data_IF_418775157105
#
_entry.id   IF_418775157105
#
_cell.length_a   1.000
_cell.length_b   1.000
_cell.length_c   1.000
_cell.angle_alpha   90.00
_cell.angle_beta   90.00
_cell.angle_gamma   90.00
#
_symmetry.space_group_name_H-M   'P 1'
#
loop_
_entity.id
_entity.type
_entity.pdbx_description
1 polymer ?
#
# COMPACT_ATOMS: atom_id res chain seq x y z
N UNK A 1 -14.74 -18.92 43.37
CA UNK A 1 -15.96 -18.87 42.38
C UNK A 1 -14.74 -19.33 41.46
N UNK A 2 -14.76 -20.66 41.26
CA UNK A 2 -14.03 -21.40 40.63
C UNK A 2 -13.98 -20.74 38.92
N UNK A 3 -13.31 -20.88 38.38
CA UNK A 3 -12.95 -20.49 36.63
C UNK A 3 -14.26 -21.67 36.00
N UNK A 4 -15.08 -21.59 35.25
CA UNK A 4 -15.70 -22.79 34.69
C UNK A 4 -14.88 -23.29 33.76
N UNK A 5 -14.18 -24.40 34.00
CA UNK A 5 -13.53 -25.56 32.68
C UNK A 5 -13.94 -25.43 32.14
N UNK A 6 -13.71 -25.15 30.67
CA UNK A 6 -14.04 -25.32 29.16
C UNK A 6 -14.76 -26.54 28.90
N UNK A 7 -15.87 -26.67 28.47
CA UNK A 7 -16.65 -28.47 28.31
C UNK A 7 -15.25 -28.92 27.23
N UNK A 8 -14.98 -30.54 27.46
CA UNK A 8 -14.12 -30.90 26.71
C UNK A 8 -14.16 -31.30 25.38
N UNK A 9 -15.82 -30.72 24.87
CA UNK A 9 -16.01 -30.61 23.57
C UNK A 9 -16.57 -29.38 22.64
N UNK A 10 -15.67 -28.26 22.97
CA UNK A 10 -16.05 -27.10 22.72
C UNK A 10 -15.45 -26.81 21.18
N UNK A 11 -16.41 -26.12 20.52
CA UNK A 11 -15.78 -26.56 18.95
C UNK A 11 -15.06 -24.47 18.84
N UNK A 12 -13.95 -24.56 18.46
CA UNK A 12 -13.35 -23.05 18.41
C UNK A 12 -14.08 -22.31 17.49
N UNK A 13 -14.43 -21.38 18.13
CA UNK A 13 -15.41 -20.08 17.16
C UNK A 13 -14.10 -18.50 17.42
N UNK A 14 -14.40 -18.39 15.76
CA UNK A 14 -13.45 -16.97 15.72
C UNK A 14 -14.81 -15.63 15.89
N UNK A 15 -14.55 -15.03 16.35
CA UNK A 15 -15.42 -14.20 16.74
C UNK A 15 -14.64 -12.37 15.65
N UNK A 16 -13.97 -11.97 15.99
CA UNK A 16 -12.92 -11.18 15.34
C UNK A 16 -11.25 -11.62 14.60
N UNK A 17 -11.11 -11.37 13.28
CA UNK A 17 -9.89 -11.28 12.42
C UNK A 17 -9.91 -9.71 12.17
N UNK A 18 -8.59 -8.98 12.49
CA UNK A 18 -8.16 -8.06 12.18
C UNK A 18 -6.67 -8.26 12.12
N UNK A 19 -6.19 -7.39 11.08
CA UNK A 19 -7.05 -6.35 10.25
C UNK A 19 -7.77 -7.26 9.05
N UNK A 20 -8.54 -6.82 8.21
CA UNK A 20 -9.70 -7.62 6.92
C UNK A 20 -8.48 -8.02 6.30
N UNK A 21 -7.58 -7.81 6.15
CA UNK A 21 -6.28 -8.12 4.96
C UNK A 21 -5.06 -8.21 4.92
N UNK A 22 -4.11 -8.92 4.44
CA UNK A 22 -2.95 -9.09 4.65
C UNK A 22 -2.60 -9.99 3.66
N UNK A 23 -1.33 -9.77 3.43
CA UNK A 23 -0.33 -10.57 2.36
C UNK A 23 0.66 -11.34 2.89
N UNK A 24 1.73 -11.79 2.24
CA UNK A 24 2.75 -13.04 3.00
C UNK A 24 3.60 -12.31 3.78
N UNK A 25 3.48 -13.11 5.14
CA UNK A 25 4.39 -12.90 6.00
C UNK A 25 4.23 -11.35 6.83
N UNK A 26 1.84 -11.04 6.60
CA UNK A 26 1.41 -10.25 7.64
C UNK A 26 1.39 -11.23 9.12
N UNK A 27 0.15 -10.84 9.60
CA UNK A 27 0.05 -10.95 10.71
C UNK A 27 -1.77 -10.86 10.84
N UNK A 28 -2.43 -11.29 11.08
CA UNK A 28 -3.75 -11.54 11.77
C UNK A 28 -3.95 -11.80 12.88
N UNK A 29 -4.98 -10.86 13.89
CA UNK A 29 -5.09 -11.31 15.11
C UNK A 29 -6.45 -11.84 15.16
N UNK A 30 -6.53 -12.73 15.99
CA UNK A 30 -7.46 -13.56 16.00
C UNK A 30 -8.00 -13.75 17.28
N UNK A 31 -9.35 -12.98 18.00
CA UNK A 31 -10.13 -13.24 19.19
C UNK A 31 -11.33 -14.05 18.68
N UNK A 32 -11.46 -14.95 19.72
CA UNK A 32 -12.47 -15.92 19.64
C UNK A 32 -12.51 -16.58 21.18
N UNK A 33 -13.05 -18.29 20.95
CA UNK A 33 -13.23 -19.26 22.34
C UNK A 33 -12.70 -20.27 21.91
N UNK A 34 -12.26 -21.14 22.98
CA UNK A 34 -11.53 -22.58 22.80
C UNK A 34 -10.52 -22.91 21.52
N UNK A 35 -9.92 -21.66 20.85
CA UNK A 35 -9.25 -21.51 19.76
C UNK A 35 -7.85 -23.00 20.12
N UNK A 36 -7.89 -22.76 21.77
CA UNK A 36 -7.07 -24.36 22.09
C UNK A 36 -7.74 -24.53 23.02
N UNK A 37 -7.59 -25.93 23.28
CA UNK A 37 -8.49 -26.84 24.73
C UNK A 37 -7.31 -26.91 25.61
N UNK A 38 -6.05 -27.05 25.85
CA UNK A 38 -5.32 -27.07 27.03
C UNK A 38 -3.99 -26.27 26.95
N UNK A 39 -3.00 -25.52 27.75
CA UNK A 39 -1.75 -25.29 27.41
C UNK A 39 -0.93 -26.03 26.74
N UNK A 40 -0.91 -27.27 26.24
CA UNK A 40 0.12 -28.33 26.30
C UNK A 40 -0.39 -28.46 24.50
N UNK A 41 -1.47 -27.81 23.96
CA UNK A 41 -1.56 -28.22 22.34
C UNK A 41 -2.23 -26.36 21.84
N UNK A 42 -0.98 -26.03 21.16
CA UNK A 42 -1.30 -24.76 20.51
C UNK A 42 -2.06 -25.33 19.41
N UNK A 43 -2.98 -24.41 19.17
CA UNK A 43 -3.90 -24.12 17.90
C UNK A 43 -3.55 -24.23 16.78
N UNK A 44 -4.13 -25.09 15.24
CA UNK A 44 -4.11 -24.41 14.10
C UNK A 44 -4.26 -23.40 13.38
N UNK A 45 -3.98 -22.47 12.60
CA UNK A 45 -4.78 -22.03 11.82
C UNK A 45 -4.31 -22.68 10.59
N UNK A 46 -5.11 -22.73 9.63
CA UNK A 46 -5.54 -23.12 8.32
C UNK A 46 -6.14 -22.32 6.98
N UNK A 47 -5.40 -21.92 6.21
CA UNK A 47 -5.66 -22.01 4.91
C UNK A 47 -5.95 -22.52 3.47
N UNK A 48 -7.35 -23.62 3.14
CA UNK A 48 -7.18 -24.38 2.94
C UNK A 48 -6.59 -25.66 3.18
N UNK A 49 -4.89 -26.20 2.73
CA UNK A 49 -4.80 -27.18 3.08
C UNK A 49 -3.43 -26.62 4.23
N UNK A 50 -3.31 -25.21 3.49
CA UNK A 50 -2.09 -25.04 3.93
C UNK A 50 -1.66 -24.39 5.83
N UNK A 51 -0.42 -24.93 6.63
CA UNK A 51 -0.80 -24.87 7.83
C UNK A 51 -0.14 -23.12 7.57
N UNK A 52 -1.00 -22.29 8.82
CA UNK A 52 0.05 -21.17 9.28
C UNK A 52 0.67 -21.21 10.57
N UNK A 53 1.62 -20.29 10.43
CA UNK A 53 2.11 -20.38 11.23
C UNK A 53 1.86 -19.78 12.57
N UNK A 54 1.88 -19.85 14.00
CA UNK A 54 1.63 -18.90 14.85
C UNK A 54 2.08 -18.25 15.80
N UNK A 55 2.36 -17.21 15.79
CA UNK A 55 3.24 -15.75 16.78
C UNK A 55 2.91 -16.16 18.25
N UNK A 56 1.54 -16.20 18.17
CA UNK A 56 1.26 -15.91 19.63
C UNK A 56 -0.25 -17.37 19.12
N UNK A 57 -0.79 -17.96 20.42
CA UNK A 57 -1.54 -19.03 20.70
C UNK A 57 -1.87 -19.07 21.82
N UNK A 58 -3.31 -18.88 22.25
CA UNK A 58 -3.85 -19.21 23.52
C UNK A 58 -5.70 -19.39 23.45
N UNK A 59 -6.61 -20.10 23.94
CA UNK A 59 -7.62 -20.37 24.57
C UNK A 59 -8.63 -18.65 23.27
N UNK A 60 -8.58 -17.47 23.81
CA UNK A 60 -9.35 -16.94 23.05
C UNK A 60 -8.40 -15.69 22.49
N UNK A 61 -7.25 -15.73 21.81
CA UNK A 61 -6.42 -15.00 21.48
C UNK A 61 -5.29 -15.68 20.18
N UNK A 62 -4.76 -15.50 19.50
CA UNK A 62 -3.93 -15.82 18.54
C UNK A 62 -3.43 -14.72 17.64
N UNK A 63 -2.38 -15.07 16.85
CA UNK A 63 -1.87 -14.18 16.21
C UNK A 63 -1.09 -15.32 14.76
N UNK A 64 -1.73 -15.15 13.59
CA UNK A 64 -1.45 -15.94 12.74
C UNK A 64 -1.07 -15.36 11.63
N UNK A 65 0.02 -15.76 11.02
CA UNK A 65 1.33 -15.29 10.10
C UNK A 65 0.67 -16.06 8.96
N UNK A 66 0.35 -15.00 8.15
CA UNK A 66 -0.27 -15.47 6.46
C UNK A 66 1.18 -16.12 5.94
N UNK A 67 0.95 -17.52 5.64
CA UNK A 67 2.28 -18.08 4.87
C UNK A 67 2.23 -17.74 3.42
N UNK A 68 3.07 -18.24 2.65
CA UNK A 68 3.66 -17.69 0.88
C UNK A 68 2.69 -18.99 0.55
N UNK A 69 2.49 -18.39 -0.52
CA UNK A 69 2.09 -19.63 -1.30
C UNK A 69 0.14 -19.74 -0.83
N UNK A 70 -0.45 -19.00 0.03
CA UNK A 70 -1.95 -18.98 -0.02
C UNK A 70 -2.30 -18.18 -0.83
N UNK A 71 -3.70 -19.33 -1.53
CA UNK A 71 -4.46 -18.45 -2.37
C UNK A 71 -5.84 -18.43 -1.68
N UNK A 72 -6.15 -19.32 -0.81
CA UNK A 72 -7.13 -18.99 -0.01
C UNK A 72 -7.81 -17.68 0.83
N UNK A 73 -8.96 -17.39 0.81
CA UNK A 73 -8.95 -15.70 2.08
C UNK A 73 -9.81 -16.50 3.15
N UNK A 74 -10.09 -17.66 3.43
CA UNK A 74 -10.47 -18.39 4.54
C UNK A 74 -9.73 -19.13 5.29
N UNK A 75 -9.74 -18.53 6.90
CA UNK A 75 -8.81 -19.26 7.49
C UNK A 75 -9.89 -20.20 8.96
N UNK A 76 -9.42 -21.11 9.33
CA UNK A 76 -10.29 -22.42 9.99
C UNK A 76 -8.91 -22.68 11.25
N UNK A 77 -9.30 -21.82 12.28
CA UNK A 77 -8.59 -22.55 13.50
C UNK A 77 -9.29 -24.10 13.86
N UNK A 78 -8.25 -25.17 14.50
CA UNK A 78 -7.90 -26.43 14.97
C UNK A 78 -7.58 -26.59 15.69
N UNK A 79 -8.04 -26.54 16.72
CA UNK A 79 -7.66 -27.08 18.44
C UNK A 79 -7.16 -28.32 18.56
N UNK A 80 -7.23 -29.16 17.58
CA UNK A 80 -6.47 -30.66 17.64
C UNK A 80 -7.95 -31.64 17.63
N UNK A 81 -9.05 -31.14 18.25
CA UNK A 81 -10.38 -31.96 18.43
C UNK A 81 -11.38 -31.58 17.53
N UNK A 82 -11.37 -30.47 16.70
CA UNK A 82 -12.36 -29.95 16.37
C UNK A 82 -12.17 -28.53 15.05
N UNK A 83 -12.60 -28.36 14.01
CA UNK A 83 -12.16 -27.08 13.30
C UNK A 83 -13.52 -25.53 13.53
N UNK A 84 -12.72 -24.59 13.83
CA UNK A 84 -14.06 -23.59 13.68
C UNK A 84 -14.86 -23.92 11.71
N UNK A 85 -15.97 -22.49 12.25
CA UNK A 85 -16.54 -22.40 10.83
C UNK A 85 -15.24 -21.81 10.21
N UNK A 86 -14.92 -21.60 8.68
CA UNK A 86 -14.48 -20.88 7.99
C UNK A 86 -14.57 -19.43 8.65
N UNK A 87 -13.31 -18.32 8.73
CA UNK A 87 -13.67 -17.19 8.88
C UNK A 87 -13.00 -16.64 7.50
N UNK A 88 -13.83 -15.39 6.94
CA UNK A 88 -13.45 -14.71 5.74
C UNK A 88 -12.47 -13.77 6.19
N UNK A 89 -10.88 -13.56 5.47
CA UNK A 89 -9.72 -13.21 5.77
C UNK A 89 -9.46 -12.65 4.28
N UNK A 90 -9.07 -11.46 4.13
CA UNK A 90 -8.67 -11.38 2.39
C UNK A 90 -6.90 -11.57 2.79
N UNK A 91 -6.32 -12.17 1.58
CA UNK A 91 -5.25 -12.82 1.74
C UNK A 91 -4.68 -12.08 -0.03
N UNK A 92 -3.95 -11.65 0.15
CA UNK A 92 -3.22 -10.67 -1.00
C UNK A 92 -2.81 -12.09 -2.09
N UNK A 93 -3.26 -11.37 -3.44
CA UNK A 93 -2.29 -12.19 -4.26
C UNK A 93 -1.34 -12.15 -5.00
N UNK A 94 -0.58 -12.50 -5.09
CA UNK A 94 0.95 -11.74 -6.04
C UNK A 94 0.83 -11.92 -7.45
N UNK A 95 0.59 -10.47 -7.90
CA UNK A 95 0.12 -10.41 -9.42
C UNK A 95 1.71 -10.48 -10.24
N UNK A 96 3.19 -10.09 -9.51
CA UNK A 96 4.47 -9.63 -10.07
C UNK A 96 5.19 -10.09 -8.91
N UNK A 97 6.28 -10.10 -9.13
CA UNK A 97 7.79 -10.86 -8.59
C UNK A 97 9.07 -9.81 -8.69
N UNK A 98 10.13 -9.76 -7.93
CA UNK A 98 11.21 -9.26 -9.05
C UNK A 98 11.25 -8.23 -9.46
N UNK A 99 10.41 -6.99 -9.03
CA UNK A 99 10.46 -5.99 -9.75
C UNK A 99 10.50 -4.45 -8.65
N UNK A 100 10.90 -5.13 -7.66
CA UNK A 100 11.34 -3.64 -6.56
C UNK A 100 10.84 -2.34 -6.64
N UNK A 101 9.62 -2.75 -6.29
CA UNK A 101 9.55 -1.29 -6.71
C UNK A 101 8.79 -0.33 -5.54
N UNK A 102 9.31 1.25 -5.87
CA UNK A 102 10.01 2.16 -4.73
C UNK A 102 8.55 2.83 -4.41
N UNK A 103 7.56 3.31 -4.94
CA UNK A 103 6.28 3.72 -4.74
C UNK A 103 5.28 3.28 -5.02
N UNK A 104 4.24 3.88 -5.05
CA UNK A 104 2.85 3.33 -5.02
C UNK A 104 2.82 2.97 -6.75
N UNK A 105 2.07 2.25 -7.26
CA UNK A 105 1.92 1.67 -8.37
C UNK A 105 0.68 2.75 -8.88
N UNK A 106 0.81 2.70 -10.60
CA UNK A 106 -0.56 3.76 -11.09
C UNK A 106 -1.22 2.74 -11.90
N UNK A 107 -2.94 2.91 -12.12
CA UNK A 107 -3.37 2.49 -12.11
C UNK A 107 -4.15 2.84 -13.60
N UNK A 108 -4.29 2.33 -14.81
CA UNK A 108 -4.98 3.15 -15.47
C UNK A 108 -6.87 2.84 -15.64
N UNK A 109 -7.22 3.15 -16.56
CA UNK A 109 -8.79 3.20 -16.86
C UNK A 109 -9.07 1.52 -17.05
N UNK A 110 -8.55 1.14 -17.59
CA UNK A 110 -8.71 -0.08 -17.94
C UNK A 110 -8.65 -1.30 -16.95
N UNK A 111 -7.74 -0.73 -15.95
CA UNK A 111 -7.18 -1.59 -14.38
C UNK A 111 -5.96 -1.98 -14.77
N UNK A 112 -5.50 -1.60 -15.72
CA UNK A 112 -3.50 -1.59 -15.94
C UNK A 112 -3.06 -1.57 -15.26
N UNK A 113 -2.01 -2.08 -14.37
CA UNK A 113 -1.16 -1.87 -13.18
C UNK A 113 0.01 -1.35 -13.88
N UNK A 114 0.64 0.03 -13.34
CA UNK A 114 1.78 0.69 -13.56
C UNK A 114 2.67 0.43 -12.81
N UNK A 115 3.89 0.09 -13.16
CA UNK A 115 4.94 0.03 -11.63
C UNK A 115 6.26 0.36 -12.14
N UNK A 116 7.33 0.91 -11.09
CA UNK A 116 8.73 0.76 -11.30
C UNK A 116 9.03 -0.72 -11.42
N UNK A 117 10.40 -0.51 -12.05
CA UNK A 117 11.63 -1.93 -11.20
C UNK A 117 12.47 -1.21 -11.12
N UNK A 118 13.59 -1.17 -10.34
CA UNK A 118 14.39 -1.14 -9.33
C UNK A 118 15.76 -1.80 -9.69
N UNK A 119 15.68 -2.99 -9.84
CA UNK A 119 16.39 -4.15 -9.68
C UNK A 119 17.20 -3.69 -8.29
N UNK A 120 17.92 -5.32 -7.92
CA UNK A 120 18.43 -4.94 -6.98
C UNK A 120 20.01 -4.48 -7.23
N UNK A 121 20.18 -3.92 -5.94
CA UNK A 121 21.97 -2.87 -5.32
C UNK A 121 22.88 -3.52 -6.20
N UNK A 122 23.28 -3.06 -7.62
CA UNK A 122 24.00 -2.97 -8.53
C UNK A 122 23.61 -3.87 -9.99
N UNK A 123 22.26 -4.23 -9.74
CA UNK A 123 21.53 -4.60 -11.33
C UNK A 123 22.20 -3.47 -12.09
N UNK A 124 21.85 -3.99 -13.60
CA UNK A 124 21.67 -2.48 -14.48
C UNK A 124 19.86 -3.05 -14.73
N UNK A 125 19.22 -2.30 -14.96
CA UNK A 125 17.43 -2.73 -16.08
C UNK A 125 17.44 -2.01 -17.19
N UNK A 126 17.40 -2.33 -17.79
CA UNK A 126 17.05 -1.90 -19.00
C UNK A 126 15.84 -1.21 -19.37
N UNK A 127 14.87 -1.56 -18.82
CA UNK A 127 13.91 -0.91 -18.79
C UNK A 127 13.16 -0.68 -17.56
N UNK A 128 12.84 0.04 -16.58
CA UNK A 128 12.41 0.42 -15.59
C UNK A 128 11.21 1.12 -15.19
N UNK A 129 10.07 0.82 -16.21
CA UNK A 129 8.65 0.94 -16.48
C UNK A 129 8.10 -0.38 -16.82
N UNK A 130 7.20 -1.21 -15.85
CA UNK A 130 6.29 -2.17 -16.41
C UNK A 130 4.69 -1.87 -16.34
N UNK A 131 3.71 -2.46 -17.32
CA UNK A 131 2.82 -2.78 -17.71
C UNK A 131 2.31 -4.24 -17.01
N UNK A 132 1.40 -4.26 -16.30
CA UNK A 132 0.83 -5.72 -15.91
C UNK A 132 -0.20 -5.50 -15.98
N UNK A 133 -0.73 -6.61 -17.56
CA UNK A 133 -2.04 -6.06 -17.78
C UNK A 133 -3.14 -7.43 -17.35
N UNK A 134 -4.37 -7.03 -18.11
CA UNK A 134 -5.47 -8.01 -17.34
C UNK A 134 -5.29 -9.62 -17.17
N UNK A 135 -4.44 -10.00 -18.20
CA UNK A 135 -4.07 -11.61 -18.06
C UNK A 135 -2.58 -11.81 -16.89
N UNK A 136 -2.06 -10.53 -16.53
CA UNK A 136 -1.46 -10.69 -15.37
C UNK A 136 -0.13 -10.70 -16.18
N UNK A 137 0.10 -10.35 -17.07
CA UNK A 137 1.35 -10.42 -18.32
C UNK A 137 2.03 -9.06 -17.95
N UNK A 138 3.29 -9.32 -17.42
CA UNK A 138 4.55 -8.10 -17.35
C UNK A 138 4.99 -7.61 -18.65
N UNK A 139 4.76 -6.36 -18.85
CA UNK A 139 5.12 -5.75 -20.56
C UNK A 139 6.16 -4.63 -19.60
N UNK A 140 7.44 -4.70 -20.34
CA UNK A 140 8.08 -3.14 -20.49
C UNK A 140 7.51 -1.99 -21.30
N UNK A 141 7.14 -0.90 -20.64
CA UNK A 141 6.75 0.20 -21.27
C UNK A 141 8.07 1.39 -21.36
N UNK A 142 7.92 2.27 -22.08
CA UNK A 142 8.96 3.17 -22.72
C UNK A 142 9.89 3.29 -22.90
N UNK A 143 11.12 4.22 -22.83
CA UNK A 143 12.11 4.22 -22.03
C UNK A 143 12.90 4.15 -21.57
N UNK A 144 14.25 3.66 -21.25
CA UNK A 144 14.88 3.15 -19.95
C UNK A 144 14.84 4.79 -19.69
N UNK A 145 14.38 4.90 -18.24
CA UNK A 145 14.36 5.70 -17.05
C UNK A 145 15.33 5.52 -16.57
N UNK A 146 16.14 6.30 -15.74
CA UNK A 146 17.14 5.73 -14.67
C UNK A 146 16.75 6.46 -13.18
N UNK A 147 16.57 5.40 -12.48
CA UNK A 147 15.82 5.47 -11.06
C UNK A 147 14.46 5.80 -10.83
N UNK A 148 13.38 5.63 -11.52
CA UNK A 148 12.23 6.26 -11.73
C UNK A 148 11.07 5.91 -10.48
N UNK A 149 11.01 6.62 -10.16
CA UNK A 149 10.45 6.86 -9.10
C UNK A 149 8.38 6.80 -8.46
N UNK A 150 8.20 8.33 -8.77
CA UNK A 150 6.58 8.45 -8.84
C UNK A 150 6.10 7.77 -10.20
N UNK A 151 4.68 7.83 -10.08
CA UNK A 151 4.05 7.46 -11.53
C UNK A 151 2.41 8.00 -11.31
N UNK A 152 2.08 8.77 -12.29
CA UNK A 152 0.89 9.00 -12.16
C UNK A 152 0.36 9.89 -14.16
N UNK A 153 -0.91 8.91 -13.90
CA UNK A 153 -1.66 9.54 -15.31
C UNK A 153 -1.94 10.58 -14.81
N UNK A 154 -2.04 11.14 -16.48
CA UNK A 154 -3.10 12.74 -16.93
C UNK A 154 -4.06 11.85 -17.51
N UNK A 155 -5.45 13.24 -17.83
CA UNK A 155 -6.61 12.69 -18.47
C UNK A 155 -6.41 12.64 -19.65
N UNK A 156 -5.63 12.55 -20.45
CA UNK A 156 -5.32 12.12 -21.86
C UNK A 156 -5.00 10.37 -21.84
N UNK A 157 -4.66 9.98 -20.77
CA UNK A 157 -4.03 8.37 -20.68
C UNK A 157 -2.17 8.43 -20.73
N UNK A 158 -1.65 9.55 -20.58
CA UNK A 158 -0.38 9.45 -20.63
C UNK A 158 0.15 9.02 -18.93
N UNK A 159 1.14 8.24 -19.21
CA UNK A 159 2.11 8.49 -18.01
C UNK A 159 2.94 8.78 -17.31
N UNK A 160 3.10 9.76 -16.39
CA UNK A 160 4.15 10.86 -16.18
C UNK A 160 4.43 10.35 -15.08
N UNK A 161 5.92 10.45 -15.18
CA UNK A 161 6.86 9.49 -14.25
C UNK A 161 8.77 10.21 -14.08
N UNK A 162 8.42 10.42 -12.50
CA UNK A 162 10.08 11.52 -11.97
C UNK A 162 10.81 10.48 -12.43
N UNK A 163 12.09 10.83 -12.57
CA UNK A 163 13.42 10.20 -12.05
C UNK A 163 14.25 11.21 -10.81
N UNK A 164 14.28 10.30 -10.15
CA UNK A 164 14.88 10.69 -8.81
C UNK A 164 16.85 10.99 -8.97
N UNK A 165 17.17 10.64 -10.21
CA UNK A 165 18.72 10.25 -10.96
C UNK A 165 18.58 12.41 -11.15
N UNK A 166 18.26 12.45 -12.32
CA UNK A 166 18.28 13.63 -13.20
C UNK A 166 17.30 15.22 -12.56
N UNK A 167 15.69 14.57 -11.73
CA UNK A 167 15.30 15.38 -11.93
C UNK A 167 13.80 15.85 -12.58
N UNK A 168 13.95 15.19 -13.66
CA UNK A 168 13.40 14.99 -14.84
C UNK A 168 12.09 14.11 -14.70
N UNK A 169 10.93 14.93 -15.13
CA UNK A 169 9.70 14.33 -15.44
C UNK A 169 9.60 13.57 -16.88
N UNK A 170 9.36 12.61 -16.98
CA UNK A 170 8.93 12.14 -18.67
C UNK A 170 7.26 11.85 -18.51
N UNK A 171 7.23 11.40 -19.95
CA UNK A 171 5.81 11.41 -19.80
C UNK A 171 5.74 10.35 -21.12
N UNK A 172 5.17 8.83 -21.26
CA UNK A 172 5.26 8.25 -21.57
C UNK A 172 3.79 8.18 -22.43
N UNK A 173 3.05 7.94 -23.55
CA UNK A 173 1.51 8.26 -24.22
C UNK A 173 1.80 7.14 -24.40
N UNK A 174 0.43 6.27 -24.57
CA UNK A 174 0.11 5.10 -25.11
C UNK A 174 0.36 4.18 -25.81
N UNK A 175 0.74 4.98 -26.86
CA UNK A 175 1.18 3.94 -28.07
C UNK A 175 3.18 3.90 -27.72
N UNK A 176 3.51 3.85 -26.34
CA UNK A 176 5.04 3.95 -25.37
C UNK A 176 5.71 4.92 -25.55
N UNK A 177 5.67 5.97 -26.82
CA UNK A 177 6.48 7.10 -26.90
C UNK A 177 6.82 7.74 -25.31
N UNK A 178 8.43 8.16 -25.10
CA UNK A 178 8.37 8.51 -23.89
C UNK A 178 9.57 10.24 -24.72
N UNK A 179 8.69 11.25 -23.98
CA UNK A 179 8.87 12.41 -24.21
C UNK A 179 9.45 13.40 -22.94
N UNK A 180 10.18 13.75 -22.86
CA UNK A 180 10.48 14.79 -21.39
C UNK A 180 9.09 16.07 -21.16
N UNK A 181 8.71 15.62 -19.98
CA UNK A 181 7.44 16.34 -19.69
C UNK A 181 8.31 18.27 -19.28
N UNK A 182 9.11 18.03 -18.15
CA UNK A 182 9.38 19.12 -17.36
C UNK A 182 10.90 18.43 -16.77
N UNK A 183 11.59 19.97 -16.47
CA UNK A 183 12.89 19.79 -15.44
C UNK A 183 13.23 20.72 -14.82
N UNK A 184 14.39 20.50 -13.62
CA UNK A 184 14.85 21.30 -13.16
C UNK A 184 13.71 21.69 -11.55
N UNK A 185 13.32 20.85 -11.23
CA UNK A 185 12.84 20.47 -10.04
C UNK A 185 13.44 19.44 -8.60
N UNK A 186 15.00 19.82 -8.83
CA UNK A 186 15.72 19.31 -8.02
C UNK A 186 15.64 17.89 -8.01
N UNK A 187 15.50 16.41 -6.76
CA UNK A 187 15.35 15.28 -7.09
C UNK A 187 13.93 15.06 -7.00
N UNK A 188 13.41 14.92 -7.88
CA UNK A 188 12.09 14.57 -8.52
C UNK A 188 11.31 13.29 -7.79
N UNK A 189 10.29 13.23 -7.15
CA UNK A 189 9.88 12.06 -6.28
C UNK A 189 8.28 11.96 -6.66
N UNK A 190 7.51 11.78 -5.64
CA UNK A 190 5.80 11.60 -5.72
C UNK A 190 5.33 12.91 -6.38
N UNK A 191 4.28 12.11 -7.60
CA UNK A 191 3.80 12.60 -8.52
C UNK A 191 1.99 12.57 -8.39
N UNK A 192 1.80 13.77 -8.18
CA UNK A 192 0.17 13.68 -8.25
C UNK A 192 -0.56 14.83 -9.29
N UNK A 193 -1.85 14.31 -9.85
CA UNK A 193 -2.55 15.96 -10.45
C UNK A 193 -3.66 16.06 -9.99
N UNK A 194 -4.35 17.39 -10.10
CA UNK A 194 -5.55 17.50 -9.79
C UNK A 194 -6.33 17.70 -11.40
N UNK A 195 -7.53 17.97 -10.25
CA UNK A 195 -8.80 17.80 -11.19
C UNK A 195 -8.59 18.66 -12.90
N UNK A 196 -7.95 19.99 -12.51
CA UNK A 196 -7.71 21.11 -14.06
C UNK A 196 -6.46 20.46 -14.38
N UNK A 197 -5.43 19.19 -14.51
CA UNK A 197 -4.77 18.82 -14.85
C UNK A 197 -2.92 19.10 -14.50
N UNK A 198 -3.08 19.93 -13.47
CA UNK A 198 -1.54 20.72 -13.23
C UNK A 198 -1.21 19.44 -12.36
N UNK A 199 0.58 19.19 -12.52
CA UNK A 199 1.25 18.19 -11.89
C UNK A 199 1.37 18.63 -10.83
N UNK A 200 1.52 18.06 -9.74
CA UNK A 200 2.74 18.51 -8.26
C UNK A 200 3.38 17.29 -8.25
N UNK A 201 4.66 18.04 -7.75
CA UNK A 201 6.00 17.11 -7.91
C UNK A 201 6.85 17.07 -6.47
N UNK A 202 6.81 16.25 -6.24
CA UNK A 202 7.76 16.42 -4.51
C UNK A 202 9.55 16.08 -4.73
N UNK A 203 9.59 17.05 -4.53
CA UNK A 203 11.22 17.33 -4.13
C UNK A 203 11.82 16.70 -2.99
N UNK A 204 12.42 15.81 -2.71
CA UNK A 204 13.01 15.78 -1.33
C UNK A 204 13.74 16.31 -0.55
N UNK A 205 14.57 17.54 -1.27
CA UNK A 205 14.69 19.11 -0.42
C UNK A 205 13.68 19.63 0.42
N UNK A 206 12.46 19.28 -0.04
CA UNK A 206 11.21 19.93 0.94
C UNK A 206 10.42 20.96 -0.49
N UNK A 207 10.37 21.06 -1.34
CA UNK A 207 9.79 21.75 -2.40
C UNK A 207 8.70 21.05 -2.75
N UNK A 208 7.39 21.21 -3.08
CA UNK A 208 6.57 20.66 -3.78
C UNK A 208 6.16 21.63 -5.14
N UNK A 209 6.40 21.57 -6.02
CA UNK A 209 6.37 22.29 -7.32
C UNK A 209 4.95 21.80 -8.10
N UNK A 210 4.34 22.60 -8.47
CA UNK A 210 3.10 23.13 -9.13
C UNK A 210 3.39 23.31 -10.74
N UNK A 211 2.94 22.28 -11.93
CA UNK A 211 3.52 22.51 -13.17
C UNK A 211 2.11 22.65 -13.72
N UNK A 212 2.19 23.75 -14.80
CA UNK A 212 0.47 24.01 -15.27
C UNK A 212 0.47 23.00 -16.23
N UNK A 213 -0.72 22.94 -17.01
CA UNK A 213 -0.67 22.35 -18.17
C UNK A 213 0.34 23.07 -19.23
N UNK A 214 0.06 23.98 -19.49
CA UNK A 214 0.95 24.69 -20.19
C UNK A 214 2.96 24.95 -19.80
N UNK A 215 3.14 23.96 -18.81
CA UNK A 215 4.59 23.40 -18.41
C UNK A 215 4.93 24.59 -17.95
N UNK A 216 4.36 25.72 -17.18
CA UNK A 216 4.80 26.33 -16.12
C UNK A 216 5.28 25.90 -15.01
N UNK A 217 6.34 26.55 -14.24
CA UNK A 217 6.31 25.62 -12.85
C UNK A 217 6.77 26.59 -11.96
N UNK A 218 5.89 26.42 -10.56
CA UNK A 218 5.80 27.10 -9.66
C UNK A 218 5.90 26.41 -8.50
N UNK A 219 6.47 27.28 -7.36
CA UNK A 219 6.86 26.54 -5.91
C UNK A 219 5.56 26.45 -5.53
N UNK A 220 4.82 25.51 -4.70
CA UNK A 220 3.36 25.45 -4.25
C UNK A 220 3.32 25.27 -3.06
N UNK A 221 4.21 24.41 -2.12
CA UNK A 221 4.20 24.58 -0.90
C UNK A 221 5.97 23.87 -0.56
N UNK A 222 6.29 23.98 1.11
CA UNK A 222 7.67 23.96 1.23
C UNK A 222 6.87 23.17 2.57
N UNK A 223 7.41 22.25 2.65
CA UNK A 223 7.71 20.79 3.86
C UNK A 223 9.07 20.80 4.41
N UNK A 224 9.11 20.10 5.59
CA UNK A 224 10.68 19.11 6.06
C UNK A 224 11.10 18.25 4.88
N UNK A 225 12.07 18.13 4.38
CA UNK A 225 12.91 17.07 3.71
C UNK A 225 12.69 15.48 3.90
N UNK A 226 12.82 15.21 2.88
CA UNK A 226 12.40 13.79 3.26
C UNK A 226 13.85 13.00 2.76
N UNK A 227 14.04 12.08 4.02
CA UNK A 227 15.77 10.67 3.75
C UNK A 227 15.09 10.08 2.29
N UNK A 228 13.84 9.84 2.28
CA UNK A 228 13.50 8.77 1.17
C UNK A 228 12.89 9.45 -0.09
N UNK A 229 11.53 9.41 -0.20
CA UNK A 229 11.15 10.33 -1.04
C UNK A 229 9.95 11.15 -0.80
N UNK A 230 9.18 12.22 -1.35
CA UNK A 230 7.83 12.19 -1.37
C UNK A 230 7.06 11.33 -1.82
N UNK A 231 5.45 11.10 -1.13
CA UNK A 231 4.53 10.62 -1.80
C UNK A 231 3.30 11.72 -1.76
N UNK A 232 2.30 11.63 -2.80
CA UNK A 232 1.41 12.78 -3.42
C UNK A 232 0.30 11.77 -3.80
N UNK A 233 -0.69 12.59 -3.01
CA UNK A 233 -2.21 12.30 -3.97
C UNK A 233 -3.16 13.51 -3.45
N UNK A 234 -4.07 13.80 -4.39
CA UNK A 234 -5.01 14.69 -4.40
C UNK A 234 -6.44 14.11 -3.83
N UNK A 235 -7.12 14.81 -3.05
CA UNK A 235 -8.48 14.67 -2.33
C UNK A 235 -9.39 15.14 -2.98
N UNK A 236 -10.63 14.52 -3.53
CA UNK A 236 -11.77 15.23 -4.32
C UNK A 236 -12.10 16.05 -3.79
N UNK A 237 -11.71 16.40 -2.08
CA UNK A 237 -11.99 17.48 -1.57
C UNK A 237 -11.37 19.29 -1.64
N UNK A 238 -10.22 18.45 -2.55
CA UNK A 238 -9.35 19.74 -2.84
C UNK A 238 -8.34 20.12 -2.35
N UNK A 239 -7.69 18.90 -1.57
CA UNK A 239 -6.77 18.99 -0.99
C UNK A 239 -5.92 18.32 -1.12
N UNK A 240 -4.09 18.75 -1.26
CA UNK A 240 -3.05 17.53 -1.43
C UNK A 240 -2.52 17.02 -0.46
N UNK A 241 -2.80 15.77 0.03
CA UNK A 241 -1.92 14.65 1.18
C UNK A 241 -0.56 14.28 0.78
N UNK A 242 0.27 14.70 1.85
CA UNK A 242 1.85 14.89 1.63
C UNK A 242 2.08 13.81 3.02
N UNK A 243 3.18 12.38 2.17
CA UNK A 243 4.18 12.11 3.37
C UNK A 243 5.52 12.35 2.62
N UNK A 244 6.38 12.20 3.28
CA UNK A 244 7.60 12.55 3.42
C UNK A 244 8.45 11.97 4.74
N UNK A 245 8.85 10.75 4.65
CA UNK A 245 9.41 9.76 5.61
C UNK A 245 10.62 9.93 5.73
N UNK A 246 11.05 10.13 7.28
CA UNK A 246 12.03 10.46 7.89
C UNK A 246 12.61 9.03 8.30
N UNK A 247 13.44 9.11 9.28
CA UNK A 247 13.72 8.13 10.36
C UNK A 247 13.21 8.03 11.54
N UNK A 248 12.65 8.87 12.06
CA UNK A 248 11.61 8.85 12.58
C UNK A 248 9.86 7.46 12.43
N UNK A 249 9.75 7.45 14.14
CA UNK A 249 8.87 6.69 13.93
C UNK A 249 7.26 7.42 14.38
N UNK A 250 7.62 8.81 14.12
CA UNK A 250 6.27 9.64 14.51
C UNK A 250 6.04 10.67 13.72
N UNK A 251 6.34 10.01 12.35
CA UNK A 251 6.32 11.35 10.96
C UNK A 251 4.83 11.54 10.72
N UNK A 252 4.67 12.60 10.28
CA UNK A 252 3.23 13.17 9.81
C UNK A 252 3.11 13.00 8.69
N UNK A 253 1.29 12.68 7.82
CA UNK A 253 0.57 13.24 7.29
C UNK A 253 0.39 14.68 7.15
N UNK A 254 1.15 15.14 5.95
CA UNK A 254 0.71 16.51 5.69
C UNK A 254 -0.74 16.77 4.64
N UNK A 255 -2.06 17.52 5.11
CA UNK A 255 -2.67 18.17 3.76
C UNK A 255 -2.36 19.75 3.80
N UNK A 256 -2.03 20.15 2.39
CA UNK A 256 -2.56 20.77 1.60
C UNK A 256 -3.14 21.63 1.25
N UNK A 257 -3.21 22.79 0.80
CA UNK A 257 -4.67 23.54 0.93
C UNK A 257 -4.18 23.91 -0.87
N UNK A 258 -5.39 23.96 -1.61
CA UNK A 258 -5.15 24.33 -3.18
C UNK A 258 -4.43 25.63 -2.63
N UNK A 259 -4.03 26.65 -1.80
CA UNK A 259 -3.77 27.52 -1.79
C UNK A 259 -2.28 27.58 -1.46
N UNK A 260 -1.85 26.37 -1.15
CA UNK A 260 -0.25 25.57 -0.84
C UNK A 260 -0.50 26.25 0.55
N UNK A 261 -1.04 26.06 1.62
CA UNK A 261 -0.84 26.16 2.90
C UNK A 261 -0.73 24.41 3.51
N UNK A 262 0.23 24.56 4.02
CA UNK A 262 0.74 23.39 4.77
C UNK A 262 0.15 23.22 5.78
N UNK A 263 -0.71 21.72 6.62
CA UNK A 263 -1.02 21.66 7.97
C UNK A 263 -0.30 20.22 8.32
N UNK A 264 -0.37 19.51 9.59
CA UNK A 264 -0.39 18.64 9.88
C UNK A 264 -1.71 17.75 10.17
N UNK A 265 -2.14 16.88 9.00
CA UNK A 265 -3.24 16.06 8.81
C UNK A 265 -3.60 14.75 10.19
N UNK A 266 -2.16 13.93 10.06
CA UNK A 266 -2.01 12.93 10.79
C UNK A 266 -0.60 12.68 11.50
N UNK A 267 -0.02 12.58 13.13
CA UNK A 267 0.87 12.30 13.23
C UNK A 267 1.28 11.36 14.17
N UNK A 268 1.92 10.22 13.99
CA UNK A 268 2.31 9.63 14.47
C UNK A 268 2.39 8.03 13.52
N UNK A 269 3.04 8.39 12.48
CA UNK A 269 2.83 7.19 11.85
C UNK A 269 4.65 6.70 11.47
N UNK A 270 5.25 5.33 11.71
CA UNK A 270 6.79 5.24 11.29
C UNK A 270 7.06 5.41 10.04
N UNK A 271 7.80 5.87 9.28
CA UNK A 271 8.07 5.96 7.88
C UNK A 271 6.69 6.06 6.95
N UNK A 272 6.07 6.24 6.85
CA UNK A 272 4.77 6.62 5.98
C UNK A 272 5.59 6.57 4.96
N UNK A 273 4.80 6.03 3.93
CA UNK A 273 5.57 5.90 2.18
C UNK A 273 4.57 6.06 1.28
N UNK A 274 4.11 5.44 0.33
CA UNK A 274 2.95 5.39 -0.54
C UNK A 274 1.74 5.68 -0.35
N UNK A 275 0.76 6.51 -0.94
CA UNK A 275 -0.42 6.44 -0.57
C UNK A 275 -1.55 6.01 -1.11
N UNK A 276 -3.03 6.19 -1.77
CA UNK A 276 -3.98 6.03 -2.24
C UNK A 276 -5.06 6.69 -1.71
N UNK A 277 -6.16 6.93 -2.55
CA UNK A 277 -7.49 7.53 -2.24
C UNK A 277 -8.44 6.75 -2.60
N UNK A 278 -9.70 6.19 -2.04
CA UNK A 278 -10.43 5.53 -2.32
C UNK A 278 -11.98 6.29 -3.11
N UNK A 279 -12.49 5.78 -3.69
CA UNK A 279 -13.72 6.37 -4.82
C UNK A 279 -14.82 7.14 -3.85
N UNK A 280 -14.50 7.04 -2.31
CA UNK A 280 -15.19 7.85 -1.02
C UNK A 280 -14.50 8.48 -0.57
N UNK A 281 -12.95 9.04 -0.75
CA UNK A 281 -12.48 10.04 0.01
C UNK A 281 -11.25 9.77 0.79
N UNK A 282 -11.41 8.51 1.58
CA UNK A 282 -10.97 7.59 2.61
C UNK A 282 -9.20 7.78 2.34
N UNK A 283 -8.53 7.98 2.96
CA UNK A 283 -7.34 8.19 2.69
C UNK A 283 -6.14 6.63 3.25
N UNK A 284 -5.65 6.21 2.97
CA UNK A 284 -4.90 4.90 2.85
C UNK A 284 -3.31 5.35 2.91
N UNK A 285 -2.58 4.97 3.81
CA UNK A 285 -1.22 5.05 3.55
C UNK A 285 -0.39 3.61 4.44
N UNK A 286 0.34 3.49 3.45
CA UNK A 286 1.52 2.64 3.90
C UNK A 286 2.55 2.51 4.77
N UNK A 287 2.68 1.98 5.82
CA UNK A 287 3.33 3.23 7.12
C UNK A 287 3.21 1.61 8.34
N UNK A 288 4.53 2.11 8.88
CA UNK A 288 4.08 1.31 10.25
C UNK A 288 3.54 1.96 11.52
N UNK A 289 2.65 1.81 12.46
CA UNK A 289 2.03 1.77 13.37
C UNK A 289 2.12 1.17 14.74
N UNK A 290 1.97 1.43 15.75
CA UNK A 290 2.09 0.67 17.19
C UNK A 290 2.56 -0.68 16.67
N UNK A 291 4.02 -0.56 16.07
CA UNK A 291 4.57 -2.06 15.90
C UNK A 291 4.43 -2.85 14.59
N UNK A 292 3.59 -2.56 14.32
CA UNK A 292 2.78 -3.51 13.22
C UNK A 292 2.79 -2.60 12.08
N UNK A 293 3.23 -3.09 10.44
CA UNK A 293 3.36 -2.57 9.56
C UNK A 293 2.28 -3.30 8.52
N UNK A 294 1.99 -1.98 7.52
CA UNK A 294 0.75 -2.52 6.91
C UNK A 294 0.30 -1.17 5.86
N UNK A 295 -0.41 -1.00 5.60
CA UNK A 295 -1.68 -0.10 4.93
C UNK A 295 -2.53 0.35 6.12
N UNK A 296 -2.75 1.31 6.23
CA UNK A 296 -3.84 2.35 7.40
C UNK A 296 -4.58 3.21 7.01
N UNK A 297 -6.11 2.94 6.95
CA UNK A 297 -6.96 4.05 6.81
C UNK A 297 -7.28 5.14 7.57
N UNK A 298 -7.02 6.38 7.43
CA UNK A 298 -6.78 7.38 8.26
C UNK A 298 -8.58 8.20 7.87
N UNK A 299 -9.31 8.69 8.98
CA UNK A 299 -10.09 8.75 8.54
C UNK A 299 -10.20 10.54 9.15
N UNK A 300 -11.27 11.45 8.51
CA UNK A 300 -10.99 13.18 8.64
C UNK A 300 -10.79 13.55 10.09
N UNK A 301 -11.24 12.81 10.78
CA UNK A 301 -10.97 12.74 12.68
C UNK A 301 -9.49 11.88 12.86
N UNK A 302 -8.76 11.75 12.04
CA UNK A 302 -8.09 11.49 12.35
C UNK A 302 -7.55 9.91 13.28
N UNK A 303 -8.67 9.66 13.20
CA UNK A 303 -8.84 7.73 13.48
C UNK A 303 -8.26 6.40 12.78
N UNK A 304 -7.24 6.12 13.18
CA UNK A 304 -6.08 5.34 12.02
C UNK A 304 -6.93 3.53 12.55
N UNK A 305 -7.17 2.83 11.20
CA UNK A 305 -7.20 1.85 11.46
C UNK A 305 -6.05 1.01 10.51
N UNK A 306 -5.52 -0.03 11.28
CA UNK A 306 -4.72 -1.35 9.90
C UNK A 306 -5.83 -2.19 9.59
N UNK A 307 -5.95 -1.38 7.53
CA UNK A 307 -6.54 -2.50 6.80
C UNK A 307 -6.05 -3.76 5.78
N UNK A 308 -4.73 -3.59 6.01
CA UNK A 308 -3.89 -4.50 5.70
C UNK A 308 -2.05 -4.52 6.51
N UNK A 309 -2.34 -5.99 6.58
CA UNK A 309 -0.76 -6.50 7.51
C UNK A 309 0.38 -6.82 6.47
N UNK A 310 1.26 -6.86 6.58
CA UNK A 310 2.05 -7.09 5.78
C UNK A 310 3.81 -6.72 5.68
N UNK A 311 4.63 -7.68 5.87
CA UNK A 311 6.05 -6.36 5.36
C UNK A 311 6.52 -5.86 4.10
N UNK A 312 7.33 -4.35 4.62
CA UNK A 312 7.88 -4.20 3.18
C UNK A 312 7.25 -3.21 2.02
N UNK A 313 5.68 -2.67 2.42
CA UNK A 313 5.02 -2.35 1.38
C UNK A 313 5.75 -0.59 1.67
N UNK A 314 5.18 -0.48 0.05
CA UNK A 314 5.66 0.87 -0.08
C UNK A 314 5.15 1.88 -0.59
N UNK A 315 3.88 1.09 -1.01
CA UNK A 315 2.53 2.11 -1.79
C UNK A 315 1.89 1.06 -2.42
N UNK A 316 0.79 1.70 -2.72
CA UNK A 316 -0.42 1.10 -3.18
C UNK A 316 -1.22 1.86 -4.14
N UNK A 317 -2.04 1.02 -4.79
CA UNK A 317 -3.37 2.12 -5.71
C UNK A 317 -4.92 0.91 -5.72
N UNK A 318 -5.90 1.98 -6.01
CA UNK A 318 -7.07 1.45 -6.14
C UNK A 318 -7.25 0.70 -7.54
N UNK A 319 -7.98 -0.59 -7.92
CA UNK A 319 -8.88 -0.97 -9.30
C UNK A 319 -9.57 -0.15 -9.27
N UNK A 320 -9.97 0.03 -10.67
CA UNK A 320 -11.60 0.61 -10.98
C UNK A 320 -12.50 -0.65 -10.48
N UNK A 321 -12.11 -1.90 -10.09
CA UNK A 321 -13.08 -2.53 -9.45
C UNK A 321 -12.82 -2.56 -7.95
N UNK A 322 -12.39 -1.52 -7.42
CA UNK A 322 -12.27 -1.07 -5.62
C UNK A 322 -10.97 -2.19 -5.10
N UNK A 323 -10.67 -2.91 -5.78
CA UNK A 323 -9.43 -4.27 -4.83
C UNK A 323 -8.25 -3.12 -4.99
N UNK A 324 -7.64 -3.59 -4.26
CA UNK A 324 -6.30 -3.13 -3.80
C UNK A 324 -5.34 -3.67 -4.31
N UNK A 325 -4.14 -2.86 -5.02
CA UNK A 325 -3.01 -3.13 -5.55
C UNK A 325 -1.88 -2.86 -4.09
N UNK A 326 -0.65 -3.61 -3.89
CA UNK A 326 -0.15 -3.82 -2.68
C UNK A 326 1.18 -3.74 -3.75
N UNK A 327 2.30 -2.58 -3.26
CA UNK A 327 3.45 -2.91 -3.51
C UNK A 327 4.37 -2.72 -2.62
N UNK A 328 5.46 -4.06 -2.43
CA UNK A 328 6.17 -4.33 -1.93
C UNK A 328 7.55 -3.98 -2.32
N UNK A 329 8.71 -4.01 -1.49
CA UNK A 329 10.09 -4.42 -1.93
C UNK A 329 10.63 -5.13 -3.02
N UNK A 330 9.63 -6.31 -2.85
CA UNK A 330 9.83 -7.74 -3.60
C UNK A 330 8.70 -7.48 -5.13
N UNK A 331 7.33 -7.48 -4.91
CA UNK A 331 6.53 -7.30 -5.92
C UNK A 331 5.21 -6.57 -5.91
N UNK A 332 3.97 -6.86 -6.21
CA UNK A 332 2.87 -6.37 -6.12
C UNK A 332 1.45 -7.58 -5.88
N UNK A 333 1.18 -7.00 -4.88
CA UNK A 333 -0.22 -7.83 -4.34
C UNK A 333 -1.67 -7.29 -4.79
N UNK A 334 -2.60 -8.13 -5.77
CA UNK A 334 -4.12 -7.55 -5.39
C UNK A 334 -4.85 -8.13 -4.40
N UNK A 335 -5.73 -7.38 -3.56
CA UNK A 335 -6.02 -8.08 -2.40
C UNK A 335 -7.85 -7.48 -3.17
N UNK A 336 -8.74 -8.52 -2.76
CA UNK A 336 -10.01 -8.04 -2.86
C UNK A 336 -10.44 -8.43 -1.15
N UNK A 337 -11.27 -7.11 -0.63
CA UNK A 337 -11.51 -7.43 0.56
C UNK A 337 -13.07 -7.17 0.54
N UNK A 338 -14.24 -7.46 0.88
CA UNK A 338 -15.83 -7.11 0.72
C UNK A 338 -15.45 -6.23 2.11
N UNK A 339 -14.71 -6.00 3.10
CA UNK A 339 -14.44 -4.99 3.78
C UNK A 339 -14.67 -3.49 3.42
N UNK A 340 -13.94 -3.31 2.07
CA UNK A 340 -13.94 -2.29 1.27
C UNK A 340 -14.82 -1.61 0.57
N UNK A 341 -15.67 -2.75 0.44
CA UNK A 341 -17.04 -2.29 -0.80
C UNK A 341 -17.82 -2.25 0.05
N UNK A 342 -18.17 -2.37 1.16
CA UNK A 342 -19.73 -2.96 2.16
C UNK A 342 -19.89 -1.92 3.27
N UNK A 343 -19.18 -0.89 3.33
CA UNK A 343 -19.78 0.77 4.47
C UNK A 343 -19.92 1.39 3.52
#
# INVERSE_FOLDING_TARGET
MSPKRSSPNSRPVIETVTPPAAIFGGDFEVRGRHLSIDEDHQPLALFGSVKARLVVGGSNYAVVRVPDDVTESRMVMDNGRSKSEPHMCAVGLTIAENLHPVASPAVDVEGNVFTTRSGTRGEKVPVSIFKIDLNLDLKPVGAEIVNPTGLAFNKQGDLLVSSRNNGTIYMIRPNGQTEIYAEGMGIATGLALDEDGNLFVGDRTGTIFKISPERQIFVFATLEPSIAAYHLVWDPAGSLFVTGPTTSSFDNVYSVSSAGEASVFYRGLGRPQGMAIDDRGRLYVAASHGGRKGIFRLSPDADISQVVSGPGIVGLAFLPTKEMVVATGSGLYRINSPSWTDE
#
